data_IF_577286808296
#
_entry.id   IF_577286808296
#
_cell.length_a   1.000
_cell.length_b   1.000
_cell.length_c   1.000
_cell.angle_alpha   90.00
_cell.angle_beta   90.00
_cell.angle_gamma   90.00
#
_symmetry.space_group_name_H-M   'P 1'
#
loop_
_entity.id
_entity.type
_entity.pdbx_description
1 polymer ?
#
# COMPACT_ATOMS: atom_id res chain seq x y z
N UNK A 1 -21.82 5.27 -0.90
CA UNK A 1 -20.04 5.58 -1.24
C UNK A 1 -19.70 7.16 -0.73
N UNK A 2 -20.67 7.98 -0.91
CA UNK A 2 -20.57 9.17 -0.53
C UNK A 2 -20.39 9.54 0.93
N UNK A 3 -21.67 9.32 1.47
CA UNK A 3 -21.87 9.06 3.42
C UNK A 3 -20.24 8.68 3.70
N UNK A 4 -19.82 8.01 3.60
CA UNK A 4 -18.55 7.08 4.12
C UNK A 4 -17.44 8.10 3.94
N UNK A 5 -16.94 8.77 2.48
CA UNK A 5 -16.04 9.56 2.68
C UNK A 5 -16.27 10.90 2.78
N UNK A 6 -17.41 11.48 2.82
CA UNK A 6 -17.21 12.51 3.12
C UNK A 6 -16.73 13.43 4.17
N UNK A 7 -17.31 12.32 5.62
CA UNK A 7 -16.78 12.77 6.76
C UNK A 7 -15.27 13.14 6.93
N UNK A 8 -14.53 12.15 5.76
CA UNK A 8 -13.11 11.87 5.96
C UNK A 8 -12.36 13.18 5.48
N UNK A 9 -13.18 13.69 4.39
CA UNK A 9 -12.82 15.01 3.69
C UNK A 9 -12.89 15.94 4.60
N UNK A 10 -14.57 16.20 5.21
CA UNK A 10 -14.32 17.49 5.92
C UNK A 10 -13.88 17.41 7.16
N UNK A 11 -13.19 16.75 8.28
CA UNK A 11 -12.90 16.97 9.01
C UNK A 11 -11.54 16.57 9.35
N UNK A 12 -10.55 15.80 8.47
CA UNK A 12 -9.59 15.27 8.25
C UNK A 12 -8.88 15.96 7.23
N UNK A 13 -9.01 15.74 6.07
CA UNK A 13 -7.88 15.99 4.49
C UNK A 13 -8.13 17.30 4.89
N UNK A 14 -9.48 18.08 4.28
CA UNK A 14 -9.66 19.23 4.64
C UNK A 14 -8.94 20.14 4.95
N UNK A 15 -9.12 20.00 6.90
CA UNK A 15 -8.55 21.08 7.77
C UNK A 15 -7.28 20.81 7.84
N UNK A 16 -6.67 19.85 7.53
CA UNK A 16 -5.24 19.40 7.51
C UNK A 16 -4.63 19.95 6.18
N UNK A 17 -4.51 19.78 4.92
CA UNK A 17 -4.19 20.56 3.60
C UNK A 17 -4.34 22.01 3.48
N UNK A 18 -5.50 22.18 4.14
CA UNK A 18 -5.49 24.16 4.49
C UNK A 18 -4.65 24.68 5.62
N UNK A 19 -4.51 23.90 6.97
CA UNK A 19 -3.25 24.63 7.63
C UNK A 19 -2.04 24.23 7.08
N UNK A 20 -2.01 23.49 6.02
CA UNK A 20 -0.44 23.29 5.70
C UNK A 20 -0.54 24.46 4.66
N UNK A 21 -1.28 24.47 4.06
CA UNK A 21 -1.41 25.74 2.71
C UNK A 21 -1.20 26.80 3.62
N UNK A 22 -1.33 27.09 4.26
CA UNK A 22 -1.19 28.29 5.57
C UNK A 22 0.54 28.46 5.87
N UNK A 23 1.16 27.22 5.45
CA UNK A 23 2.40 27.46 5.55
C UNK A 23 3.46 27.48 4.94
N UNK A 24 3.24 27.00 3.68
CA UNK A 24 3.12 26.87 2.19
C UNK A 24 2.80 27.14 0.88
N UNK A 25 3.63 27.91 0.17
CA UNK A 25 3.28 28.74 -1.03
C UNK A 25 2.87 27.46 -2.34
N UNK A 26 3.57 26.81 -2.29
CA UNK A 26 3.46 25.42 -3.15
C UNK A 26 2.67 24.70 -2.97
N UNK A 27 1.08 24.12 -3.86
CA UNK A 27 0.74 23.32 -3.55
C UNK A 27 0.70 21.59 -3.65
N UNK A 28 1.74 21.06 -4.14
CA UNK A 28 2.66 20.41 -4.10
C UNK A 28 3.78 20.11 -2.67
N UNK A 29 4.09 20.86 -2.38
CA UNK A 29 4.52 20.82 -0.78
C UNK A 29 3.06 20.49 -0.23
N UNK A 30 2.33 21.26 0.13
CA UNK A 30 1.45 20.84 0.86
C UNK A 30 0.58 19.48 0.67
N UNK A 31 1.00 19.07 -0.21
CA UNK A 31 0.15 17.55 -0.31
C UNK A 31 1.28 16.67 -0.05
N UNK A 32 2.56 16.90 0.05
CA UNK A 32 3.35 16.28 0.46
C UNK A 32 3.76 16.32 2.15
N UNK A 33 3.14 17.53 2.36
CA UNK A 33 2.66 17.46 4.43
C UNK A 33 1.85 16.56 4.71
N UNK A 34 0.69 16.69 3.77
CA UNK A 34 -0.62 16.24 4.14
C UNK A 34 -0.28 14.38 3.82
N UNK A 35 0.60 14.12 3.01
CA UNK A 35 0.88 12.84 2.85
C UNK A 35 1.36 12.07 4.34
N UNK A 36 2.69 13.16 4.83
CA UNK A 36 3.31 12.59 6.00
C UNK A 36 2.79 12.52 6.89
N UNK A 37 1.37 13.34 7.01
CA UNK A 37 0.52 13.64 8.40
C UNK A 37 -0.25 11.83 7.97
N UNK A 38 -0.28 11.65 6.80
CA UNK A 38 -2.02 10.92 6.53
C UNK A 38 -1.04 9.64 7.03
N UNK A 39 0.66 9.54 6.84
CA UNK A 39 1.16 8.06 7.20
C UNK A 39 2.05 7.97 8.64
N UNK A 40 1.79 9.00 9.21
CA UNK A 40 2.17 9.20 10.26
C UNK A 40 1.27 8.54 11.35
N UNK A 41 -0.24 8.88 10.97
CA UNK A 41 -1.78 8.97 11.99
C UNK A 41 -1.50 7.37 11.62
N UNK A 42 -1.39 6.60 10.19
CA UNK A 42 -1.76 5.55 10.01
C UNK A 42 -0.56 4.07 10.92
N UNK A 43 0.68 5.14 11.09
CA UNK A 43 2.21 4.34 10.91
C UNK A 43 1.62 3.12 12.43
N UNK A 44 0.77 3.53 12.97
CA UNK A 44 0.93 2.21 14.42
C UNK A 44 0.00 1.34 13.53
N UNK A 45 -0.69 1.28 12.56
CA UNK A 45 -1.61 0.39 12.06
C UNK A 45 -0.97 -0.32 11.67
N UNK A 46 -0.30 0.40 10.55
CA UNK A 46 1.09 -0.25 9.94
C UNK A 46 2.22 -1.12 10.50
N UNK A 47 2.65 -0.93 11.60
CA UNK A 47 3.72 -1.50 12.01
C UNK A 47 3.20 -2.80 12.76
N UNK A 48 1.81 -2.77 13.12
CA UNK A 48 1.19 -4.18 13.80
C UNK A 48 1.09 -5.08 12.33
N UNK A 49 0.57 -4.47 11.22
CA UNK A 49 0.56 -5.06 9.97
C UNK A 49 2.36 -6.20 9.75
N UNK A 50 3.28 -5.13 9.65
CA UNK A 50 4.62 -5.50 9.49
C UNK A 50 4.78 -6.86 10.52
N UNK A 51 4.35 -6.60 11.59
CA UNK A 51 4.82 -7.33 13.00
C UNK A 51 4.25 -8.79 12.40
N UNK A 52 2.83 -9.05 12.15
CA UNK A 52 1.84 -10.02 11.56
C UNK A 52 2.98 -10.53 10.96
N UNK A 53 3.17 -10.22 9.73
CA UNK A 53 3.91 -10.62 8.67
C UNK A 53 5.33 -11.12 8.75
N UNK A 54 6.02 -10.53 9.75
CA UNK A 54 7.46 -10.97 10.68
C UNK A 54 6.74 -12.34 11.12
N UNK A 55 5.36 -12.54 11.74
CA UNK A 55 5.38 -13.87 12.85
C UNK A 55 5.28 -14.92 11.28
N UNK A 56 4.09 -14.60 10.11
CA UNK A 56 3.88 -15.64 9.22
C UNK A 56 5.19 -15.87 8.50
N UNK A 57 6.14 -15.06 8.10
CA UNK A 57 7.46 -15.43 7.52
C UNK A 57 8.41 -16.39 8.86
N UNK A 58 8.57 -16.35 10.00
CA UNK A 58 8.95 -16.65 10.96
C UNK A 58 8.29 -18.47 10.97
N UNK A 59 7.39 -18.57 10.53
CA UNK A 59 6.75 -19.77 10.40
C UNK A 59 6.66 -20.76 9.21
N UNK A 60 7.47 -19.95 8.22
CA UNK A 60 7.34 -20.60 6.83
C UNK A 60 8.08 -21.96 6.96
N UNK A 61 9.10 -22.42 7.87
CA UNK A 61 9.76 -23.14 7.50
C UNK A 61 8.47 -24.36 7.76
N UNK A 62 7.80 -24.25 8.98
CA UNK A 62 7.14 -25.43 9.25
C UNK A 62 5.63 -25.70 8.53
N UNK A 63 5.04 -24.50 7.45
CA UNK A 63 4.32 -24.22 6.63
C UNK A 63 4.74 -24.85 5.70
N UNK A 64 6.57 -24.88 5.18
CA UNK A 64 6.64 -25.53 3.87
C UNK A 64 6.96 -27.28 4.54
N UNK A 65 7.10 -27.79 5.85
CA UNK A 65 7.10 -29.27 6.28
C UNK A 65 5.37 -29.70 6.31
N UNK A 66 4.75 -28.83 6.58
CA UNK A 66 3.64 -29.33 6.66
C UNK A 66 2.71 -30.00 5.34
N UNK A 67 3.24 -28.79 4.44
CA UNK A 67 2.73 -29.17 3.00
C UNK A 67 3.44 -30.19 2.16
N UNK A 68 4.50 -30.49 2.90
CA UNK A 68 5.36 -32.14 2.39
C UNK A 68 4.68 -32.83 2.51
N UNK A 69 3.77 -33.18 4.02
CA UNK A 69 3.54 -34.32 4.40
C UNK A 69 2.13 -34.27 4.39
N UNK A 70 1.40 -32.77 3.77
CA UNK A 70 -0.27 -32.98 3.32
C UNK A 70 -0.13 -33.40 1.80
N UNK A 71 0.62 -33.79 1.02
CA UNK A 71 0.88 -34.51 -0.18
C UNK A 71 0.10 -33.84 -1.28
N UNK A 72 -0.09 -32.14 -1.33
CA UNK A 72 -0.84 -31.56 -2.32
C UNK A 72 -2.08 -30.97 -2.37
N UNK A 73 -2.86 -31.64 -1.73
CA UNK A 73 -4.35 -31.09 -1.46
C UNK A 73 -4.22 -29.98 -1.45
N UNK A 74 -4.59 -28.62 -1.91
CA UNK A 74 -4.74 -27.51 -1.65
C UNK A 74 -5.48 -27.21 -0.81
N UNK A 75 -6.75 -28.14 -0.72
CA UNK A 75 -7.59 -27.40 0.42
C UNK A 75 -7.18 -28.23 2.19
N UNK A 76 -6.70 -29.18 2.00
CA UNK A 76 -6.10 -29.66 3.21
C UNK A 76 -4.98 -28.90 3.47
N UNK A 77 -4.24 -28.65 2.57
CA UNK A 77 -3.22 -27.31 2.97
C UNK A 77 -3.90 -25.90 3.48
N UNK A 78 -4.66 -25.81 3.34
CA UNK A 78 -5.19 -24.22 3.50
C UNK A 78 -5.98 -24.06 4.92
N UNK A 79 -6.22 -25.59 5.05
CA UNK A 79 -7.61 -25.85 6.69
C UNK A 79 -5.75 -25.55 7.37
N UNK A 80 -4.79 -26.85 7.01
CA UNK A 80 -3.83 -27.38 8.43
C UNK A 80 -2.91 -25.44 8.00
N UNK A 81 -2.73 -24.99 7.77
CA UNK A 81 -2.04 -24.05 7.37
C UNK A 81 -2.83 -22.99 8.24
N UNK A 82 -4.38 -22.55 8.41
CA UNK A 82 -4.74 -21.26 8.44
C UNK A 82 -4.92 -22.17 10.65
N UNK A 83 -5.35 -23.61 11.10
CA UNK A 83 -4.88 -24.43 12.04
C UNK A 83 -3.53 -24.16 12.84
N UNK A 84 -2.45 -24.29 11.80
CA UNK A 84 -0.80 -23.31 12.14
C UNK A 84 -0.93 -21.91 12.54
N UNK A 85 -1.38 -21.51 12.36
CA UNK A 85 -1.68 -19.80 11.99
C UNK A 85 -2.42 -19.59 13.81
N UNK A 86 -3.39 -20.05 13.52
CA UNK A 86 -4.33 -20.01 15.01
C UNK A 86 -3.39 -20.33 16.54
N UNK A 87 -2.90 -21.85 16.37
CA UNK A 87 -2.09 -22.21 17.13
C UNK A 87 -1.11 -21.24 17.44
N UNK A 88 -0.37 -20.35 16.48
CA UNK A 88 0.82 -20.02 16.93
C UNK A 88 0.32 -18.59 17.39
N UNK A 89 -1.05 -18.15 17.59
CA UNK A 89 -1.24 -16.62 17.69
C UNK A 89 -1.11 -16.01 16.92
N UNK A 90 -1.10 -16.20 15.33
CA UNK A 90 -0.98 -15.14 14.14
C UNK A 90 -1.83 -15.23 13.26
N UNK A 91 -2.80 -13.99 13.43
CA UNK A 91 -3.66 -13.69 12.25
C UNK A 91 -3.14 -13.32 11.00
N UNK A 92 -4.07 -14.19 10.07
CA UNK A 92 -3.32 -13.82 9.09
C UNK A 92 -3.74 -12.73 8.15
N UNK A 93 -5.30 -12.23 8.24
CA UNK A 93 -5.27 -10.97 7.90
C UNK A 93 -4.48 -9.81 8.81
N UNK A 94 -3.83 -10.13 9.43
CA UNK A 94 -3.00 -8.82 9.87
C UNK A 94 -2.14 -8.26 9.24
N UNK A 95 -2.07 -9.13 7.70
CA UNK A 95 -0.79 -8.85 6.70
C UNK A 95 -1.86 -7.46 5.55
N UNK A 96 -2.85 -7.92 5.51
CA UNK A 96 -4.07 -6.95 4.89
C UNK A 96 -4.64 -5.55 5.39
N UNK A 97 -4.45 -5.61 6.43
CA UNK A 97 -4.89 -3.91 7.65
C UNK A 97 -4.41 -2.79 6.47
N UNK A 98 -3.47 -2.63 5.76
CA UNK A 98 -2.43 -1.88 4.91
C UNK A 98 -3.63 -1.63 3.92
N UNK A 99 -3.84 -2.77 3.13
CA UNK A 99 -4.79 -2.45 1.87
C UNK A 99 -5.84 -2.27 2.11
N UNK A 100 -6.86 -2.41 3.52
CA UNK A 100 -7.91 -2.72 3.41
C UNK A 100 -7.90 -0.75 4.07
N UNK A 101 -7.62 -0.30 4.92
CA UNK A 101 -7.46 1.15 5.14
C UNK A 101 -7.15 1.88 4.33
N UNK A 102 -6.23 1.66 2.90
CA UNK A 102 -6.11 2.36 1.53
C UNK A 102 -7.09 2.81 0.60
N UNK A 103 -8.28 1.50 0.95
CA UNK A 103 -9.54 1.70 -0.02
C UNK A 103 -10.57 3.26 0.82
N UNK A 104 -10.53 2.91 1.59
CA UNK A 104 -11.45 4.65 2.08
C UNK A 104 -10.61 5.45 1.90
N UNK A 105 -8.92 5.75 2.50
CA UNK A 105 -8.28 7.24 1.93
C UNK A 105 -8.07 7.12 0.39
N UNK A 106 -8.13 6.24 -0.46
CA UNK A 106 -7.77 6.36 -1.42
C UNK A 106 -9.16 7.15 -2.28
N UNK A 107 -10.26 6.46 -1.84
CA UNK A 107 -11.47 7.30 -2.37
C UNK A 107 -11.74 8.92 -1.86
N UNK A 108 -11.71 8.99 -0.56
CA UNK A 108 -11.46 10.31 0.20
C UNK A 108 -10.32 11.51 -0.70
N UNK A 109 -8.96 10.75 -0.82
CA UNK A 109 -8.25 11.65 -1.83
C UNK A 109 -8.74 12.08 -2.87
N UNK A 110 -9.34 10.82 -3.38
CA UNK A 110 -9.84 10.92 -4.92
C UNK A 110 -10.96 11.86 -5.16
N UNK A 111 -11.90 11.45 -4.41
CA UNK A 111 -12.76 13.15 -4.59
C UNK A 111 -12.40 14.12 -4.06
N UNK A 112 -11.55 14.01 -3.15
CA UNK A 112 -11.00 15.56 -2.59
C UNK A 112 -10.31 16.39 -3.67
N UNK A 113 -9.21 15.90 -3.93
CA UNK A 113 -8.52 16.44 -5.66
C UNK A 113 -8.70 16.48 -6.90
N UNK A 114 -10.01 16.00 -6.87
CA UNK A 114 -10.89 16.15 -8.20
C UNK A 114 -11.65 17.66 -8.05
N UNK A 115 -12.29 17.64 -6.70
CA UNK A 115 -13.09 18.51 -6.33
C UNK A 115 -12.36 20.03 -5.90
N UNK A 116 -11.20 20.05 -5.74
CA UNK A 116 -10.49 21.06 -5.15
C UNK A 116 -10.24 22.08 -6.40
N UNK A 117 -10.81 22.79 -6.41
CA UNK A 117 -10.79 23.86 -7.14
C UNK A 117 -9.38 24.89 -7.13
N UNK A 118 -8.85 25.04 -6.03
CA UNK A 118 -7.67 25.75 -5.79
C UNK A 118 -6.52 24.87 -6.47
N UNK A 119 -6.65 23.90 -6.96
CA UNK A 119 -5.38 23.03 -7.12
C UNK A 119 -5.37 23.08 -9.05
N UNK A 120 -5.86 23.66 -9.50
CA UNK A 120 -5.82 24.46 -11.32
C UNK A 120 -5.29 25.24 -11.53
N UNK A 121 -4.25 24.57 -12.29
CA UNK A 121 -3.75 25.55 -12.71
C UNK A 121 -2.07 25.81 -12.20
N UNK A 122 -2.44 25.17 -10.98
CA UNK A 122 -0.91 25.00 -10.19
C UNK A 122 -0.07 24.13 -10.61
N UNK A 123 1.15 24.57 -10.97
CA UNK A 123 2.27 23.95 -11.16
C UNK A 123 3.04 23.15 -10.21
N UNK A 124 3.77 22.23 -10.37
CA UNK A 124 4.58 21.48 -9.33
C UNK A 124 5.19 20.50 -10.58
N UNK A 125 7.10 20.42 -9.60
CA UNK A 125 7.79 20.15 -10.78
C UNK A 125 7.76 19.57 -12.02
N UNK A 126 7.54 18.55 -12.99
CA UNK A 126 7.04 18.75 -14.36
C UNK A 126 5.79 18.89 -14.71
N UNK A 127 4.98 18.77 -13.54
CA UNK A 127 3.48 19.14 -13.73
C UNK A 127 2.86 20.12 -14.21
N UNK A 128 2.46 20.67 -15.07
CA UNK A 128 2.05 22.11 -15.28
C UNK A 128 0.74 22.38 -14.36
N UNK A 129 -0.07 21.69 -13.95
CA UNK A 129 -1.54 21.61 -13.62
C UNK A 129 -1.72 20.52 -12.62
N UNK A 130 -2.09 20.27 -11.46
CA UNK A 130 -1.90 19.44 -10.28
C UNK A 130 -3.25 18.93 -10.67
N UNK A 131 -4.50 19.68 -11.40
CA UNK A 131 -5.86 19.16 -11.32
C UNK A 131 -5.64 17.70 -12.75
N UNK A 132 -5.15 18.21 -13.19
CA UNK A 132 -4.91 16.81 -14.35
C UNK A 132 -3.94 16.24 -14.70
N UNK A 133 -4.03 15.26 -15.08
CA UNK A 133 -2.68 14.08 -15.18
C UNK A 133 -1.50 15.09 -15.78
N UNK A 134 -0.46 14.55 -15.35
CA UNK A 134 1.21 15.22 -16.08
C UNK A 134 1.65 14.52 -17.03
N UNK A 135 1.84 15.05 -18.56
CA UNK A 135 2.33 14.73 -19.49
C UNK A 135 4.12 14.97 -19.45
N UNK A 136 4.83 14.19 -19.64
CA UNK A 136 6.34 13.68 -19.89
C UNK A 136 6.37 13.36 -21.55
N UNK A 137 5.67 12.31 -21.86
CA UNK A 137 5.47 12.24 -23.11
C UNK A 137 4.29 12.02 -23.64
N UNK A 138 4.17 12.27 -24.97
CA UNK A 138 2.92 12.19 -26.00
C UNK A 138 3.10 10.87 -26.85
N UNK A 139 2.20 9.98 -27.11
CA UNK A 139 2.14 8.80 -27.63
C UNK A 139 1.66 9.00 -28.70
N UNK A 140 2.15 8.65 -30.22
CA UNK A 140 1.91 8.68 -31.23
C UNK A 140 0.54 8.22 -31.60
N UNK A 141 0.14 6.96 -30.80
CA UNK A 141 -1.22 6.38 -30.65
C UNK A 141 -1.66 6.66 -29.58
N UNK A 142 -2.74 5.80 -29.08
CA UNK A 142 -3.96 5.78 -28.37
C UNK A 142 -3.78 4.27 -27.84
N UNK A 143 -3.31 3.82 -26.48
CA UNK A 143 -3.82 3.05 -25.85
C UNK A 143 -4.96 2.65 -25.04
N UNK A 144 -5.62 1.76 -25.28
CA UNK A 144 -6.80 1.13 -24.50
C UNK A 144 -6.94 1.64 -23.36
N UNK A 145 -7.76 1.91 -22.20
CA UNK A 145 -7.57 2.29 -21.10
C UNK A 145 -6.26 3.11 -20.58
N UNK A 146 -4.97 3.14 -21.20
CA UNK A 146 -3.99 4.12 -20.74
C UNK A 146 -4.35 5.44 -21.26
N UNK A 147 -4.51 5.73 -22.39
CA UNK A 147 -4.51 6.65 -22.96
C UNK A 147 -3.06 7.27 -23.97
N UNK A 148 -2.79 8.24 -24.52
CA UNK A 148 -1.97 8.50 -25.07
C UNK A 148 -0.96 9.24 -24.95
N UNK A 149 -0.48 9.59 -23.17
CA UNK A 149 0.34 10.18 -22.80
C UNK A 149 0.85 9.45 -21.64
N UNK A 150 2.54 9.40 -21.04
CA UNK A 150 2.77 8.99 -20.04
C UNK A 150 2.94 10.20 -18.81
N UNK A 151 2.63 9.83 -17.72
CA UNK A 151 2.54 10.53 -16.37
C UNK A 151 3.94 10.07 -16.05
N UNK A 152 4.63 10.74 -15.37
CA UNK A 152 6.12 10.68 -15.18
C UNK A 152 5.31 10.36 -13.17
N UNK A 153 4.45 11.22 -12.77
CA UNK A 153 3.78 10.49 -11.37
C UNK A 153 3.45 9.26 -11.42
N UNK A 154 2.35 8.88 -12.09
CA UNK A 154 1.80 7.92 -12.32
C UNK A 154 2.99 6.59 -12.55
N UNK A 155 4.07 6.78 -13.13
CA UNK A 155 4.89 5.67 -13.73
C UNK A 155 5.82 5.38 -11.74
N UNK A 156 5.96 6.74 -11.77
CA UNK A 156 7.02 6.36 -10.40
C UNK A 156 5.89 5.51 -8.91
N UNK A 157 4.52 6.35 -9.26
CA UNK A 157 3.79 5.84 -8.42
C UNK A 157 3.29 4.16 -8.12
N UNK A 158 3.38 3.83 -9.36
CA UNK A 158 3.54 2.37 -10.00
C UNK A 158 4.61 1.43 -9.63
N UNK A 159 5.58 2.09 -10.08
CA UNK A 159 6.92 1.15 -9.73
C UNK A 159 7.18 1.18 -8.50
N UNK A 160 7.33 2.35 -7.39
CA UNK A 160 7.26 2.04 -6.33
C UNK A 160 6.27 1.12 -5.59
N UNK A 161 4.82 0.75 -5.96
CA UNK A 161 3.75 0.21 -5.86
C UNK A 161 4.24 -1.45 -6.05
N UNK A 162 4.93 -1.56 -7.06
CA UNK A 162 5.58 -2.87 -7.40
C UNK A 162 6.78 -3.09 -6.78
N UNK A 163 7.72 -2.59 -6.12
CA UNK A 163 8.39 -2.56 -5.64
C UNK A 163 7.94 -2.97 -4.19
N UNK A 164 7.25 -2.13 -3.22
CA UNK A 164 5.97 -2.69 -2.18
C UNK A 164 5.84 -4.17 -2.21
N UNK A 165 5.31 -4.46 -3.13
CA UNK A 165 4.19 -6.04 -3.79
C UNK A 165 5.49 -7.44 -3.64
N UNK A 166 6.91 -6.62 -4.21
CA UNK A 166 7.70 -7.76 -4.49
C UNK A 166 8.37 -7.93 -3.14
N UNK A 167 8.70 -6.71 -2.24
CA UNK A 167 9.06 -7.24 -0.77
C UNK A 167 7.77 -8.10 0.50
N UNK A 168 6.90 -7.10 -0.01
CA UNK A 168 5.99 -7.89 0.72
C UNK A 168 5.75 -9.36 0.60
N UNK A 169 5.92 -9.89 -1.04
CA UNK A 169 6.04 -11.39 -0.88
C UNK A 169 6.89 -12.12 -0.08
N UNK A 170 8.17 -11.47 0.03
CA UNK A 170 9.37 -12.06 1.06
C UNK A 170 9.08 -12.26 2.62
N UNK A 171 7.64 -12.11 2.71
CA UNK A 171 7.12 -11.93 4.05
C UNK A 171 6.34 -12.95 4.31
N UNK A 172 5.45 -13.28 2.97
CA UNK A 172 4.08 -14.18 3.16
C UNK A 172 4.71 -15.07 2.92
N UNK A 173 3.93 -16.38 3.51
CA UNK A 173 3.95 -17.89 3.05
C UNK A 173 3.64 -18.03 1.10
N UNK A 174 4.58 -19.34 1.33
CA UNK A 174 4.22 -19.21 -0.81
C UNK A 174 2.83 -19.86 -0.48
N UNK A 175 1.73 -19.00 -1.71
CA UNK A 175 0.49 -19.17 -2.20
C UNK A 175 0.30 -20.54 -2.42
N UNK A 176 -0.17 -21.75 -2.15
CA UNK A 176 -0.68 -22.57 -2.69
C UNK A 176 -1.53 -22.24 -4.04
N UNK A 177 -2.68 -21.27 -4.23
CA UNK A 177 -3.81 -20.77 -5.22
C UNK A 177 -2.74 -20.22 -5.95
N UNK A 178 -2.57 -20.52 -7.15
CA UNK A 178 -1.50 -19.78 -8.80
C UNK A 178 -2.40 -18.46 -8.80
N UNK A 179 -3.36 -18.46 -8.61
CA UNK A 179 -3.91 -16.45 -9.00
C UNK A 179 -3.25 -15.91 -7.57
N UNK A 180 -3.26 -16.15 -6.57
CA UNK A 180 -2.89 -15.34 -5.75
C UNK A 180 -1.11 -15.27 -5.53
N UNK A 181 -0.35 -16.20 -6.36
CA UNK A 181 1.16 -15.99 -6.49
C UNK A 181 1.39 -14.98 -7.89
N UNK A 182 0.61 -14.73 -8.51
CA UNK A 182 0.88 -14.22 -9.98
C UNK A 182 0.05 -13.07 -9.47
N UNK A 183 -0.88 -12.82 -8.70
CA UNK A 183 -1.73 -11.06 -8.35
C UNK A 183 -0.44 -10.04 -8.29
N UNK A 184 0.70 -10.04 -7.21
CA UNK A 184 1.34 -9.04 -7.16
C UNK A 184 2.35 -8.38 -8.35
N UNK A 185 2.25 -9.49 -9.71
CA UNK A 185 2.75 -8.90 -10.40
C UNK A 185 1.66 -7.98 -11.57
N UNK A 186 0.25 -8.68 -11.40
CA UNK A 186 -0.69 -8.19 -12.41
C UNK A 186 -1.20 -6.93 -11.43
N UNK A 187 -1.32 -6.64 -10.37
CA UNK A 187 -1.88 -5.74 -9.87
C UNK A 187 -1.11 -4.37 -10.32
N UNK A 188 0.64 -4.25 -10.65
CA UNK A 188 0.65 -2.83 -10.62
C UNK A 188 0.28 -2.65 -12.14
N UNK A 189 0.49 -3.44 -13.11
CA UNK A 189 0.43 -3.48 -14.33
C UNK A 189 -1.27 -2.82 -15.03
N UNK A 190 -2.28 -3.26 -14.40
CA UNK A 190 -3.47 -2.63 -13.85
C UNK A 190 -3.82 -1.35 -13.63
N UNK A 191 -2.60 -1.14 -12.59
CA UNK A 191 -2.66 -0.17 -11.75
C UNK A 191 -2.42 0.95 -12.57
N UNK A 192 -1.56 0.76 -13.44
CA UNK A 192 -0.75 1.71 -14.45
C UNK A 192 -1.52 2.49 -15.50
N UNK A 193 -2.77 1.32 -15.98
CA UNK A 193 -3.77 1.50 -16.77
C UNK A 193 -4.67 2.70 -16.17
N UNK A 194 -4.57 2.54 -14.90
CA UNK A 194 -5.77 3.65 -14.54
C UNK A 194 -4.84 4.93 -13.62
N UNK A 195 -3.92 4.65 -13.32
CA UNK A 195 -3.50 6.20 -12.46
C UNK A 195 -2.84 7.00 -13.99
N UNK A 196 -2.84 6.47 -15.01
CA UNK A 196 -2.00 7.46 -15.95
C UNK A 196 -3.10 8.26 -16.39
N UNK A 197 -4.35 7.84 -15.48
CA UNK A 197 -5.76 9.43 -15.85
C UNK A 197 -5.75 9.78 -14.64
N UNK A 198 -5.33 9.74 -13.91
CA UNK A 198 -5.61 10.07 -12.50
C UNK A 198 -4.78 11.67 -12.49
N UNK A 199 -5.88 13.11 -11.67
CA UNK A 199 -4.93 14.21 -11.74
C UNK A 199 -3.73 13.62 -10.87
N UNK A 200 -2.61 14.66 -11.52
CA UNK A 200 -1.22 14.62 -11.10
C UNK A 200 -0.82 15.05 -9.21
N UNK A 201 -2.30 15.69 -8.76
CA UNK A 201 -2.19 15.69 -7.73
C UNK A 201 -2.02 14.52 -6.40
N UNK A 202 -2.97 13.47 -7.21
CA UNK A 202 -3.67 12.22 -6.85
C UNK A 202 -2.35 11.04 -6.74
N UNK A 203 -1.95 11.41 -8.29
CA UNK A 203 -0.55 10.63 -8.19
C UNK A 203 0.88 10.64 -7.71
N UNK A 204 1.26 12.32 -7.40
CA UNK A 204 2.01 12.96 -6.88
C UNK A 204 1.55 11.95 -5.36
N UNK A 205 0.38 12.18 -4.45
CA UNK A 205 0.72 11.80 -3.56
C UNK A 205 1.04 10.64 -2.68
N UNK A 206 0.55 9.49 -3.97
CA UNK A 206 0.66 8.07 -4.13
C UNK A 206 2.50 7.69 -4.35
N UNK A 207 2.97 8.81 -5.10
CA UNK A 207 4.22 8.66 -5.56
C UNK A 207 4.81 8.72 -4.24
N UNK A 208 4.57 9.84 -3.14
CA UNK A 208 5.21 10.08 -1.68
C UNK A 208 5.20 8.89 -0.55
N UNK A 209 3.56 8.62 -1.24
CA UNK A 209 3.17 7.64 -0.24
C UNK A 209 3.68 6.22 -0.34
N UNK A 210 4.15 6.06 -1.34
CA UNK A 210 4.86 4.69 -1.45
C UNK A 210 6.20 4.80 -1.13
N UNK A 211 6.95 6.17 -1.50
CA UNK A 211 8.50 6.11 -1.19
C UNK A 211 8.45 6.53 0.34
N UNK A 212 7.69 6.61 1.21
CA UNK A 212 7.66 6.64 3.04
C UNK A 212 7.32 5.08 3.25
N UNK A 213 6.62 4.16 2.47
CA UNK A 213 6.36 2.79 2.96
C UNK A 213 7.37 1.87 2.71
N UNK A 214 8.08 2.30 1.78
CA UNK A 214 9.34 1.36 1.14
C UNK A 214 10.61 1.67 2.25
N UNK A 215 10.42 3.00 2.52
CA UNK A 215 11.43 3.62 3.51
C UNK A 215 11.32 2.67 4.96
N UNK A 216 9.40 2.75 5.54
CA UNK A 216 9.19 2.24 6.39
C UNK A 216 8.99 0.92 7.06
N UNK A 217 9.20 0.37 5.68
CA UNK A 217 8.69 -1.05 5.52
C UNK A 217 10.43 -1.57 5.57
N UNK A 218 11.78 -1.10 5.04
CA UNK A 218 12.80 -1.16 5.43
C UNK A 218 13.17 -1.15 6.35
N UNK A 219 13.24 0.32 7.45
CA UNK A 219 13.46 0.37 8.86
C UNK A 219 12.96 -0.67 9.98
N UNK A 220 11.50 -0.42 9.42
CA UNK A 220 10.88 -1.50 10.43
C UNK A 220 11.58 -2.66 10.26
N UNK A 221 11.61 -3.51 9.23
CA UNK A 221 11.67 -4.83 9.33
C UNK A 221 13.45 -5.36 9.66
N UNK A 222 14.35 -4.57 8.96
CA UNK A 222 15.69 -4.57 9.56
C UNK A 222 16.26 -3.90 11.10
N UNK A 223 15.21 -2.84 11.80
CA UNK A 223 15.90 -2.54 12.81
C UNK A 223 14.60 -2.56 13.96
N UNK A 224 13.91 -2.97 13.83
CA UNK A 224 12.40 -2.53 14.83
C UNK A 224 12.02 -4.55 14.97
N UNK A 225 12.16 -5.31 13.50
CA UNK A 225 11.32 -6.67 14.03
C UNK A 225 12.63 -7.21 14.64
N UNK A 226 12.66 -7.73 15.94
CA UNK A 226 13.98 -8.92 16.34
C UNK A 226 12.95 -9.96 15.70
N UNK A 227 13.41 -10.96 14.85
CA UNK A 227 13.62 -12.63 14.62
C UNK A 227 13.61 -12.73 15.62
N UNK A 228 14.86 -13.45 16.33
CA UNK A 228 14.82 -14.00 17.15
C UNK A 228 13.98 -14.08 18.80
N UNK A 229 13.41 -12.68 19.23
CA UNK A 229 12.28 -12.75 19.90
C UNK A 229 10.88 -12.67 19.19
N UNK A 230 11.01 -12.56 18.05
CA UNK A 230 9.46 -13.21 17.66
C UNK A 230 9.09 -14.70 17.49
N UNK A 231 9.99 -15.46 17.17
CA UNK A 231 10.63 -16.60 17.19
C UNK A 231 10.09 -17.76 18.75
N UNK A 232 10.98 -16.97 19.25
CA UNK A 232 10.87 -17.35 21.04
C UNK A 232 9.02 -17.37 21.31
N UNK A 233 9.18 -16.01 21.40
CA UNK A 233 7.62 -15.97 21.88
C UNK A 233 6.48 -16.74 21.19
N UNK A 234 6.03 -17.18 19.84
CA UNK A 234 5.52 -18.02 19.26
C UNK A 234 5.54 -19.52 19.60
N UNK A 235 6.92 -20.00 20.21
CA UNK A 235 7.50 -20.97 20.61
C UNK A 235 6.65 -20.79 22.12
N UNK A 236 6.76 -19.85 22.69
CA UNK A 236 6.04 -19.54 24.28
C UNK A 236 4.74 -19.72 24.17
N UNK A 237 4.26 -19.26 22.80
CA UNK A 237 2.60 -19.44 23.23
C UNK A 237 1.89 -20.51 22.65
N UNK A 238 2.76 -21.44 22.18
CA UNK A 238 2.31 -22.74 21.52
C UNK A 238 2.48 -24.01 23.16
N UNK A 239 3.84 -23.75 23.88
CA UNK A 239 3.72 -24.51 25.17
C UNK A 239 2.34 -23.97 26.15
N UNK A 240 1.90 -23.41 26.00
CA UNK A 240 0.99 -22.80 27.39
C UNK A 240 -0.65 -23.99 26.57
N UNK A 241 -0.76 -24.23 27.53
CA UNK A 241 -2.20 -25.33 27.52
C UNK A 241 -3.45 -24.73 26.69
#
# INVERSE_FOLDING_TARGET
>A
MYAFVHPINIYVIMPVFSFFKKFVSSYGIAILLLTLFIRLLTSPLVYRSYLSGAKMKALRPEIDAMKKRVGGDQQQVGVEQMKLFREAGVNPLGGCIPAILQIPIFFALYTFFNSNVALRGQPFLWAKDLSVYDVVAKLGFTIPAYGNHISLFATIAVITSFLISLYGMSMTPDQSNPAMKYMPYFMPVMLLLFFNRLPAALTWYYTVSNLITLILQWVIQNYIIDHEQVLSKLQANRSKP
#
